data_IF_690874500994
#
_entry.id   IF_690874500994
#
_cell.length_a   1.000
_cell.length_b   1.000
_cell.length_c   1.000
_cell.angle_alpha   90.00
_cell.angle_beta   90.00
_cell.angle_gamma   90.00
#
_symmetry.space_group_name_H-M   'P 1'
#
loop_
_entity.id
_entity.type
_entity.pdbx_description
1 polymer ?
#
# COMPACT_ATOMS: atom_id res chain seq x y z
N UNK A 1 20.58 10.13 -0.87
CA UNK A 1 19.38 9.38 -1.69
C UNK A 1 18.02 10.17 -1.30
N UNK A 2 17.68 10.35 -2.34
CA UNK A 2 15.87 10.70 -2.39
C UNK A 2 15.45 9.81 -2.39
N UNK A 3 14.86 9.27 -1.23
CA UNK A 3 13.39 8.30 -0.78
C UNK A 3 12.79 8.45 -1.17
N UNK A 4 11.86 7.73 -2.74
CA UNK A 4 10.10 7.88 -2.64
C UNK A 4 9.79 7.85 -2.26
N UNK A 5 8.72 8.52 -1.87
CA UNK A 5 7.15 8.59 -1.58
C UNK A 5 6.27 8.24 -1.99
N UNK A 6 5.84 7.34 -1.62
CA UNK A 6 4.49 6.55 -2.17
C UNK A 6 3.03 7.28 -1.34
N UNK A 7 2.28 7.55 -2.13
CA UNK A 7 0.74 7.70 -1.90
C UNK A 7 0.19 6.09 -1.22
N UNK A 8 -0.40 6.46 0.13
CA UNK A 8 -0.68 5.05 0.92
C UNK A 8 -2.50 5.50 1.39
N UNK A 9 -3.03 4.47 1.05
CA UNK A 9 -4.45 4.70 1.56
C UNK A 9 -4.66 4.47 2.60
N UNK A 10 -5.97 4.79 3.96
CA UNK A 10 -5.72 4.39 4.89
C UNK A 10 -7.11 2.76 5.11
N UNK A 11 -8.05 3.83 4.39
CA UNK A 11 -9.32 2.72 3.81
C UNK A 11 -8.90 2.44 2.11
N UNK A 12 -8.78 1.26 1.89
CA UNK A 12 -8.63 0.49 0.75
C UNK A 12 -9.59 1.14 -0.44
N UNK A 13 -9.58 1.45 -1.57
CA UNK A 13 -10.11 1.86 -2.63
C UNK A 13 -10.75 0.69 -2.53
N UNK A 14 -11.11 -0.40 -2.68
CA UNK A 14 -11.69 -1.77 -2.63
C UNK A 14 -12.72 -1.80 -1.81
N UNK A 15 -12.46 -0.70 -0.57
CA UNK A 15 -13.58 -0.84 0.65
C UNK A 15 -14.00 0.42 0.52
N UNK A 16 -13.88 0.74 -0.37
CA UNK A 16 -14.74 2.47 -0.95
C UNK A 16 -13.98 3.92 -0.01
N UNK A 17 -12.50 3.22 0.25
CA UNK A 17 -11.66 4.84 0.39
C UNK A 17 -11.83 5.54 -0.97
N UNK A 18 -11.39 7.13 -0.47
CA UNK A 18 -11.22 7.99 -1.64
C UNK A 18 -9.83 8.70 -1.39
N UNK A 19 -9.68 9.14 -2.28
CA UNK A 19 -8.43 10.08 -2.93
C UNK A 19 -7.95 11.37 -1.96
N UNK A 20 -9.20 11.37 -0.71
CA UNK A 20 -9.07 12.88 -0.03
C UNK A 20 -7.69 12.58 0.57
N UNK A 21 -7.09 13.97 1.21
CA UNK A 21 -5.57 13.92 1.65
C UNK A 21 -5.91 13.08 2.86
N UNK A 22 -7.30 13.42 3.99
CA UNK A 22 -7.80 12.66 4.84
C UNK A 22 -7.34 11.48 5.13
N UNK A 23 -7.06 10.62 3.87
CA UNK A 23 -7.40 8.83 3.61
C UNK A 23 -6.14 8.54 3.21
N UNK A 24 -4.89 9.58 2.76
CA UNK A 24 -3.58 9.75 2.21
C UNK A 24 -2.76 10.08 3.37
N UNK A 25 -1.70 9.03 3.37
CA UNK A 25 -0.18 9.46 3.68
C UNK A 25 1.00 9.01 2.91
N UNK A 26 2.25 10.02 3.09
CA UNK A 26 2.90 9.82 2.30
C UNK A 26 4.18 8.92 2.89
N UNK A 27 4.11 7.90 2.58
CA UNK A 27 4.99 6.47 3.23
C UNK A 27 6.32 5.77 1.95
N UNK A 28 7.43 5.58 2.67
CA UNK A 28 8.65 5.22 1.95
C UNK A 28 8.32 4.20 1.14
N UNK A 29 8.64 3.80 -0.17
CA UNK A 29 8.29 2.23 -0.85
C UNK A 29 8.54 1.19 -0.12
N UNK A 30 9.68 1.17 0.91
CA UNK A 30 9.80 0.17 1.46
C UNK A 30 9.40 -0.10 2.81
N UNK A 31 8.73 0.97 3.44
CA UNK A 31 7.84 1.01 4.37
C UNK A 31 6.60 0.26 4.10
N UNK A 32 5.99 0.98 2.97
CA UNK A 32 4.87 0.95 2.04
C UNK A 32 4.47 -0.83 2.07
N UNK A 33 5.52 -1.27 1.59
CA UNK A 33 5.28 -2.95 0.99
C UNK A 33 5.54 -3.63 2.90
N UNK A 34 5.66 -3.06 3.75
CA UNK A 34 5.89 -3.42 4.61
C UNK A 34 4.74 -3.84 5.72
N UNK A 35 4.40 -2.43 5.32
CA UNK A 35 2.34 -2.02 5.77
C UNK A 35 1.93 -3.54 4.62
N UNK A 36 1.65 -3.68 3.79
CA UNK A 36 1.25 -4.07 3.06
C UNK A 36 1.55 -5.75 3.12
N UNK A 37 2.82 -6.64 3.58
CA UNK A 37 3.09 -7.39 3.82
C UNK A 37 3.04 -7.78 5.50
N UNK A 38 2.44 -7.21 6.11
CA UNK A 38 1.70 -7.33 7.68
C UNK A 38 0.56 -6.73 7.71
N UNK A 39 -0.71 -5.87 6.92
CA UNK A 39 -1.56 -6.28 6.49
C UNK A 39 -2.54 -7.93 5.94
N UNK A 40 -1.65 -8.34 5.24
CA UNK A 40 -2.02 -9.46 4.91
C UNK A 40 -2.05 -10.46 5.62
N UNK A 41 -1.70 -10.46 6.55
CA UNK A 41 -1.89 -11.76 7.84
C UNK A 41 -3.07 -11.02 8.37
N UNK A 42 -3.91 -9.97 8.55
CA UNK A 42 -4.79 -9.27 9.25
C UNK A 42 -6.23 -9.90 8.71
N UNK A 43 -5.89 -9.76 7.51
CA UNK A 43 -7.31 -10.05 6.58
C UNK A 43 -7.35 -10.65 5.53
N UNK A 44 -8.18 -11.82 5.69
CA UNK A 44 -7.90 -12.96 5.03
C UNK A 44 -8.39 -12.68 3.49
N UNK A 45 -8.24 -11.33 2.79
CA UNK A 45 -8.55 -11.51 1.24
C UNK A 45 -7.44 -10.92 0.63
N UNK A 46 -6.30 -12.35 0.34
CA UNK A 46 -5.61 -12.35 -0.43
C UNK A 46 -5.52 -11.80 -1.71
N UNK A 47 -4.52 -10.44 -1.82
CA UNK A 47 -4.84 -9.57 -3.47
C UNK A 47 -3.62 -10.42 -3.59
N UNK A 48 -3.04 -10.97 -4.53
CA UNK A 48 -1.48 -11.34 -5.39
C UNK A 48 -0.40 -10.60 -5.69
N UNK A 49 0.48 -9.98 -4.68
CA UNK A 49 1.66 -9.05 -4.61
C UNK A 49 2.12 -9.60 -6.84
N UNK A 50 1.47 -9.11 -7.55
CA UNK A 50 2.15 -9.11 -8.26
C UNK A 50 3.41 -8.87 -8.21
N UNK A 51 4.31 -9.10 -8.41
CA UNK A 51 6.05 -9.29 -8.47
C UNK A 51 5.94 -9.02 -10.21
N UNK A 52 6.06 -8.02 -11.04
CA UNK A 52 6.92 -7.74 -11.96
C UNK A 52 7.96 -8.33 -12.58
N UNK A 53 8.77 -8.56 -11.84
CA UNK A 53 10.26 -9.27 -12.10
C UNK A 53 10.62 -8.91 -13.48
N UNK A 54 11.09 -7.71 -14.22
CA UNK A 54 11.31 -7.51 -15.60
C UNK A 54 12.45 -8.24 -16.05
N UNK A 55 11.67 -8.83 -17.09
CA UNK A 55 13.06 -9.89 -18.36
C UNK A 55 13.13 -8.56 -19.31
#
# INVERSE_FOLDING_TARGET
MKKTLHKHHFVYRRDGGTDAKTNLRLVHASCHQQHHAGDARRTGTQQPALHVDSA
#
